data_IF_243008577429
#
_entry.id   IF_243008577429
#
_cell.length_a   1.000
_cell.length_b   1.000
_cell.length_c   1.000
_cell.angle_alpha   90.00
_cell.angle_beta   90.00
_cell.angle_gamma   90.00
#
_symmetry.space_group_name_H-M   'P 1'
#
loop_
_entity.id
_entity.type
_entity.pdbx_description
1 polymer ?
#
# COMPACT_ATOMS: atom_id res chain seq x y z
N UNK A 1 -32.04 8.29 -21.19
CA UNK A 1 -31.68 9.17 -20.72
C UNK A 1 -30.02 8.70 -19.43
N UNK A 2 -29.39 9.28 -19.22
CA UNK A 2 -28.57 9.73 -18.03
C UNK A 2 -28.47 10.86 -17.08
N UNK A 3 -27.36 10.74 -16.50
CA UNK A 3 -26.48 12.19 -16.26
C UNK A 3 -25.47 12.22 -16.52
N UNK A 4 -24.71 13.57 -17.06
CA UNK A 4 -23.28 13.55 -16.92
C UNK A 4 -23.21 14.65 -15.96
N UNK A 5 -21.70 14.17 -15.18
CA UNK A 5 -21.25 15.14 -13.87
C UNK A 5 -19.70 16.07 -14.64
N UNK A 6 -19.52 17.01 -14.62
CA UNK A 6 -18.63 18.11 -15.23
C UNK A 6 -18.30 18.55 -14.44
N UNK A 7 -17.20 19.26 -14.38
CA UNK A 7 -16.20 20.27 -13.49
C UNK A 7 -16.57 21.65 -13.48
N UNK A 8 -17.35 22.02 -14.68
CA UNK A 8 -18.21 23.31 -14.64
C UNK A 8 -19.14 23.78 -14.76
N UNK A 9 -20.20 22.97 -15.40
CA UNK A 9 -21.72 23.35 -14.96
C UNK A 9 -22.28 22.14 -14.24
N UNK A 10 -21.80 21.22 -13.22
CA UNK A 10 -22.13 20.49 -12.50
C UNK A 10 -22.99 19.41 -13.52
N UNK A 11 -23.81 18.38 -12.60
CA UNK A 11 -24.17 17.58 -12.89
C UNK A 11 -25.76 18.06 -13.48
N UNK A 12 -25.70 16.95 -15.46
CA UNK A 12 -26.71 17.80 -16.14
C UNK A 12 -27.17 16.42 -16.77
N UNK A 13 -28.37 16.76 -17.34
CA UNK A 13 -29.33 15.45 -17.79
C UNK A 13 -29.34 15.25 -18.98
N UNK A 14 -28.53 14.29 -19.74
CA UNK A 14 -28.06 14.47 -21.16
C UNK A 14 -28.92 12.76 -21.78
N UNK A 15 -28.97 12.80 -22.80
CA UNK A 15 -29.42 11.83 -23.58
C UNK A 15 -28.12 10.91 -24.28
N UNK A 16 -27.98 9.88 -24.22
CA UNK A 16 -26.97 8.91 -24.17
C UNK A 16 -27.40 8.00 -25.90
N UNK A 17 -26.35 8.50 -26.72
CA UNK A 17 -26.78 7.31 -27.73
C UNK A 17 -25.54 5.82 -27.49
N UNK A 18 -25.60 4.72 -28.18
CA UNK A 18 -24.59 3.80 -28.10
C UNK A 18 -24.61 3.79 -30.00
N UNK A 19 -23.74 3.05 -30.63
CA UNK A 19 -23.27 2.27 -31.79
C UNK A 19 -23.40 0.66 -31.65
N UNK A 20 -24.08 -0.17 -32.28
CA UNK A 20 -24.01 -1.82 -32.63
C UNK A 20 -23.71 -1.87 -34.08
N UNK A 21 -22.69 -2.76 -33.46
CA UNK A 21 -22.10 -3.39 -35.19
C UNK A 21 -23.31 -4.57 -35.44
N UNK A 22 -23.88 -4.33 -36.39
CA UNK A 22 -24.86 -5.07 -36.87
C UNK A 22 -24.45 -6.53 -37.00
N UNK A 23 -23.48 -6.56 -37.34
CA UNK A 23 -22.18 -8.31 -37.68
C UNK A 23 -21.90 -8.98 -36.43
N UNK A 24 -21.75 -8.70 -35.51
CA UNK A 24 -21.08 -9.37 -34.57
C UNK A 24 -22.42 -8.59 -32.97
N UNK A 25 -23.24 -7.78 -33.21
CA UNK A 25 -23.88 -7.71 -32.20
C UNK A 25 -23.24 -6.91 -30.99
N UNK A 26 -22.22 -6.58 -31.31
CA UNK A 26 -21.22 -5.80 -30.06
C UNK A 26 -21.55 -3.97 -29.98
N UNK A 27 -22.23 -3.83 -28.59
CA UNK A 27 -22.67 -2.51 -28.50
C UNK A 27 -21.70 -1.39 -27.86
N UNK A 28 -21.38 -0.44 -28.72
CA UNK A 28 -19.89 0.43 -27.88
C UNK A 28 -20.94 2.09 -27.71
N UNK A 29 -20.42 2.28 -26.29
CA UNK A 29 -20.67 3.29 -25.67
C UNK A 29 -19.17 4.15 -25.75
N UNK A 30 -19.59 5.62 -25.48
CA UNK A 30 -18.60 6.70 -25.13
C UNK A 30 -17.75 6.19 -24.11
N UNK A 31 -16.68 6.49 -24.06
CA UNK A 31 -15.70 6.08 -23.44
C UNK A 31 -15.43 7.11 -22.22
N UNK A 32 -16.94 7.89 -21.85
CA UNK A 32 -16.87 8.63 -20.38
C UNK A 32 -17.76 8.35 -19.59
N UNK A 33 -18.23 6.67 -19.82
CA UNK A 33 -19.03 5.90 -19.22
C UNK A 33 -19.20 5.43 -18.06
N UNK A 34 -19.34 5.83 -16.37
CA UNK A 34 -19.04 5.06 -15.34
C UNK A 34 -20.04 4.37 -15.05
N UNK A 35 -20.85 4.06 -15.39
CA UNK A 35 -22.51 3.22 -15.09
C UNK A 35 -23.19 3.58 -16.78
N UNK A 36 -23.67 2.28 -16.96
CA UNK A 36 -25.06 2.48 -18.05
C UNK A 36 -25.76 3.76 -18.14
N UNK A 37 -25.85 4.45 -16.57
CA UNK A 37 -26.69 5.77 -16.90
C UNK A 37 -25.76 6.86 -16.20
N UNK A 38 -24.95 7.32 -16.02
CA UNK A 38 -23.98 7.99 -15.74
C UNK A 38 -22.60 8.01 -15.90
N UNK A 39 -22.24 8.96 -16.63
CA UNK A 39 -20.50 9.89 -16.92
C UNK A 39 -20.50 11.09 -16.31
N UNK A 40 -19.14 10.65 -16.64
CA UNK A 40 -18.07 11.77 -15.80
C UNK A 40 -16.88 12.44 -16.95
N UNK A 41 -16.75 13.52 -17.26
CA UNK A 41 -15.96 14.31 -18.03
C UNK A 41 -14.39 14.13 -17.08
N UNK A 42 -13.56 13.54 -18.07
CA UNK A 42 -12.59 13.45 -17.63
C UNK A 42 -11.30 14.20 -16.40
N UNK A 43 -11.86 15.75 -16.98
CA UNK A 43 -10.79 16.55 -16.13
C UNK A 43 -11.92 16.63 -14.66
N UNK A 44 -12.98 16.41 -14.52
CA UNK A 44 -13.37 16.19 -12.94
C UNK A 44 -12.94 14.78 -12.79
N UNK A 45 -12.90 13.56 -12.63
CA UNK A 45 -12.18 12.53 -12.26
C UNK A 45 -10.56 13.01 -12.38
N UNK A 46 -9.99 13.60 -13.00
CA UNK A 46 -8.67 13.82 -12.83
C UNK A 46 -8.61 15.05 -11.77
N UNK A 47 -9.47 15.99 -11.60
CA UNK A 47 -9.70 16.67 -10.16
C UNK A 47 -9.78 15.69 -8.85
N UNK A 48 -11.16 14.72 -9.18
CA UNK A 48 -11.38 13.87 -7.78
C UNK A 48 -9.76 12.77 -7.41
N UNK A 49 -9.33 12.65 -8.46
CA UNK A 49 -7.82 11.69 -8.30
C UNK A 49 -6.44 12.97 -7.83
N UNK A 50 -6.60 13.90 -7.66
CA UNK A 50 -6.12 14.92 -7.38
C UNK A 50 -6.21 15.01 -5.91
N UNK A 51 -7.53 15.36 -5.67
CA UNK A 51 -7.97 15.68 -4.08
C UNK A 51 -8.13 14.35 -3.94
N UNK A 52 -7.32 13.24 -3.92
CA UNK A 52 -7.26 11.73 -3.37
C UNK A 52 -5.58 11.77 -2.81
N UNK A 53 -5.04 12.24 -3.70
CA UNK A 53 -3.37 12.11 -3.86
C UNK A 53 -2.74 13.18 -2.50
N UNK A 54 -3.38 14.45 -3.05
CA UNK A 54 -2.89 16.22 -1.95
C UNK A 54 -3.70 15.79 -1.24
N UNK A 55 -4.94 15.53 -0.71
CA UNK A 55 -5.74 16.39 0.35
C UNK A 55 -6.23 14.90 1.06
N UNK A 56 -6.08 13.56 0.79
CA UNK A 56 -6.35 12.25 1.24
C UNK A 56 -7.81 11.98 1.08
N UNK A 57 -8.65 13.13 0.62
CA UNK A 57 -10.26 12.95 0.34
C UNK A 57 -10.48 11.61 0.15
N UNK A 58 -11.64 11.30 0.59
CA UNK A 58 -12.24 9.94 0.37
C UNK A 58 -13.54 10.39 -0.85
N UNK A 59 -13.53 9.26 -1.42
CA UNK A 59 -14.94 9.38 -2.77
C UNK A 59 -16.07 9.83 -1.73
N UNK A 60 -16.55 9.73 -0.51
CA UNK A 60 -17.50 10.53 0.25
C UNK A 60 -17.11 11.83 0.27
N UNK A 61 -15.97 12.54 0.74
CA UNK A 61 -15.82 13.81 0.54
C UNK A 61 -15.83 14.20 -0.56
N UNK A 62 -14.96 13.56 -1.90
CA UNK A 62 -15.23 14.04 -3.80
C UNK A 62 -16.74 14.47 -3.72
N UNK A 63 -17.40 13.26 -3.64
CA UNK A 63 -18.90 13.26 -3.46
C UNK A 63 -19.83 14.78 -2.90
N UNK A 64 -19.39 14.84 -1.85
CA UNK A 64 -20.03 15.63 -1.14
C UNK A 64 -19.67 17.42 -1.91
N UNK A 65 -18.27 17.47 -1.87
CA UNK A 65 -17.22 18.54 -1.71
C UNK A 65 -18.35 19.06 -3.49
N UNK A 66 -18.22 18.05 -4.76
CA UNK A 66 -19.00 18.35 -5.70
C UNK A 66 -20.75 18.82 -5.33
N UNK A 67 -21.27 17.85 -4.60
CA UNK A 67 -22.48 18.09 -4.62
C UNK A 67 -23.04 19.59 -3.91
N UNK A 68 -22.06 19.60 -2.82
CA UNK A 68 -22.19 20.71 -2.26
C UNK A 68 -21.94 22.50 -3.16
N UNK A 69 -20.83 22.03 -4.22
CA UNK A 69 -19.97 23.68 -5.00
C UNK A 69 -21.09 23.47 -6.18
N UNK A 70 -21.21 22.23 -6.96
CA UNK A 70 -21.60 22.39 -8.35
C UNK A 70 -22.90 22.02 -8.54
N UNK A 71 -24.12 21.03 -7.52
CA UNK A 71 -24.95 20.75 -7.88
C UNK A 71 -26.24 22.19 -8.43
N UNK A 72 -26.73 21.70 -9.63
CA UNK A 72 -27.50 23.24 -9.81
C UNK A 72 -29.30 22.07 -9.42
N UNK A 73 -29.62 23.29 -8.81
CA UNK A 73 -31.55 22.33 -8.81
C UNK A 73 -32.12 22.35 -10.10
N UNK A 74 -32.06 21.25 -10.55
CA UNK A 74 -32.96 20.91 -11.71
C UNK A 74 -34.31 20.11 -11.54
N UNK A 75 -34.73 20.83 -11.82
CA UNK A 75 -36.48 20.17 -11.72
C UNK A 75 -36.77 18.32 -11.88
N UNK A 76 -36.57 17.63 -11.08
CA UNK A 76 -36.25 16.11 -11.06
C UNK A 76 -37.94 15.46 -11.77
N UNK A 77 -38.91 15.98 -12.10
CA UNK A 77 -40.07 15.73 -13.10
C UNK A 77 -39.55 14.99 -14.34
N UNK A 78 -39.33 13.67 -14.40
CA UNK A 78 -39.20 13.12 -15.30
C UNK A 78 -38.03 12.51 -15.92
N UNK A 79 -37.20 12.76 -14.68
CA UNK A 79 -35.57 12.10 -15.33
C UNK A 79 -35.45 11.02 -14.20
N UNK A 80 -34.98 9.76 -15.14
CA UNK A 80 -35.08 8.56 -14.17
C UNK A 80 -33.63 7.91 -13.61
N UNK A 81 -32.73 9.04 -13.37
CA UNK A 81 -31.56 8.90 -13.02
C UNK A 81 -31.53 10.02 -11.78
N UNK A 82 -30.08 10.00 -10.99
CA UNK A 82 -30.31 11.13 -9.85
C UNK A 82 -29.39 11.89 -10.67
N UNK A 83 -29.29 13.19 -10.42
CA UNK A 83 -28.46 14.15 -10.61
C UNK A 83 -27.43 14.16 -9.25
N UNK A 84 -27.66 13.92 -8.33
CA UNK A 84 -26.51 14.00 -7.06
C UNK A 84 -25.30 12.45 -6.87
N UNK A 85 -24.23 13.03 -6.90
CA UNK A 85 -22.89 12.11 -7.34
C UNK A 85 -22.84 11.55 -6.01
N UNK A 86 -23.13 10.18 -6.14
CA UNK A 86 -22.81 9.23 -4.66
C UNK A 86 -21.44 9.05 -4.65
N UNK A 87 -21.09 8.20 -3.55
CA UNK A 87 -19.80 8.35 -3.15
C UNK A 87 -18.90 6.82 -4.31
N UNK A 88 -19.85 5.88 -4.34
CA UNK A 88 -19.67 4.82 -5.52
C UNK A 88 -19.43 5.23 -6.59
N UNK A 89 -20.28 6.17 -7.33
CA UNK A 89 -19.72 6.74 -8.63
C UNK A 89 -18.48 7.17 -8.91
N UNK A 90 -17.52 8.21 -7.55
CA UNK A 90 -16.70 8.72 -7.49
C UNK A 90 -15.44 7.48 -7.68
N UNK A 91 -15.88 6.51 -6.65
CA UNK A 91 -14.92 5.34 -6.80
C UNK A 91 -14.78 4.30 -7.79
N UNK A 92 -15.75 4.32 -8.80
CA UNK A 92 -15.91 3.69 -10.06
C UNK A 92 -15.24 4.42 -11.41
N UNK A 93 -15.75 5.94 -10.97
CA UNK A 93 -15.08 6.58 -11.90
C UNK A 93 -13.75 6.60 -11.66
N UNK A 94 -13.40 6.48 -10.69
CA UNK A 94 -11.64 6.80 -10.27
C UNK A 94 -10.87 5.80 -10.62
N UNK A 95 -11.51 3.99 -10.20
CA UNK A 95 -10.72 2.82 -10.71
C UNK A 95 -10.85 2.50 -12.47
N UNK A 96 -12.17 3.06 -13.37
CA UNK A 96 -12.31 3.35 -14.31
C UNK A 96 -11.28 4.05 -15.34
N UNK A 97 -11.18 5.52 -14.70
CA UNK A 97 -10.35 6.51 -15.10
C UNK A 97 -9.29 6.22 -14.96
N UNK A 98 -8.75 5.96 -14.06
CA UNK A 98 -7.02 5.22 -13.89
C UNK A 98 -6.68 3.99 -14.78
N UNK A 99 -7.84 2.94 -14.66
CA UNK A 99 -7.17 1.99 -15.64
C UNK A 99 -7.02 2.41 -17.09
N UNK A 100 -8.47 3.24 -17.56
CA UNK A 100 -7.82 3.48 -18.68
C UNK A 100 -7.09 4.39 -19.50
N UNK A 101 -6.19 5.27 -18.54
CA UNK A 101 -5.37 6.08 -18.36
C UNK A 101 -4.12 4.90 -18.39
N UNK A 102 -4.09 3.99 -17.74
CA UNK A 102 -2.99 3.10 -17.44
C UNK A 102 -2.86 1.94 -19.06
N UNK A 103 -4.05 2.01 -19.53
CA UNK A 103 -3.86 1.23 -21.11
C UNK A 103 -3.85 2.05 -22.41
N UNK A 104 -4.08 3.32 -22.57
CA UNK A 104 -3.67 4.63 -22.79
C UNK A 104 -1.92 4.62 -22.65
N UNK A 105 -1.23 4.85 -22.02
CA UNK A 105 0.02 4.84 -21.64
C UNK A 105 0.60 4.40 -22.21
N UNK A 106 0.08 2.87 -21.62
CA UNK A 106 0.79 1.09 -22.37
C UNK A 106 0.75 1.08 -23.91
N UNK A 107 -0.28 1.92 -24.52
CA UNK A 107 -0.98 1.21 -25.74
C UNK A 107 -1.30 0.25 -25.69
N UNK A 108 -2.25 -0.84 -24.71
CA UNK A 108 -3.10 -1.52 -24.79
C UNK A 108 -4.29 -1.47 -24.41
N UNK A 109 -5.31 -2.38 -24.36
CA UNK A 109 -6.43 -2.69 -24.65
C UNK A 109 -6.83 -2.83 -22.87
N UNK A 110 -7.57 -2.22 -22.18
CA UNK A 110 -8.04 -2.46 -21.22
C UNK A 110 -8.43 -4.26 -20.67
N UNK A 111 -8.00 -5.24 -20.49
CA UNK A 111 -8.64 -6.57 -20.23
C UNK A 111 -8.71 -6.56 -18.54
N UNK A 112 -9.35 -7.13 -18.14
CA UNK A 112 -9.70 -7.36 -16.26
C UNK A 112 -9.67 -8.99 -16.38
N UNK A 113 -8.85 -9.07 -15.07
CA UNK A 113 -7.97 -8.56 -14.51
C UNK A 113 -6.52 -8.05 -14.46
N UNK A 114 -5.73 -7.15 -13.82
CA UNK A 114 -4.06 -7.01 -13.75
C UNK A 114 -4.14 -6.57 -12.59
N UNK A 115 -2.49 -6.96 -12.70
CA UNK A 115 -2.05 -6.68 -10.99
C UNK A 115 -0.81 -5.65 -11.71
N UNK A 116 -0.19 -5.19 -10.77
CA UNK A 116 0.90 -4.34 -10.58
C UNK A 116 1.44 -4.60 -9.02
N UNK A 117 2.48 -5.51 -9.50
CA UNK A 117 3.67 -6.25 -8.21
C UNK A 117 5.18 -6.27 -8.59
N UNK A 118 5.94 -5.70 -7.99
CA UNK A 118 7.39 -5.80 -8.57
C UNK A 118 7.86 -4.53 -9.09
N UNK A 119 8.41 -4.80 -10.36
CA UNK A 119 9.16 -3.71 -11.19
C UNK A 119 7.76 -2.80 -11.74
N UNK A 120 6.68 -2.69 -11.50
CA UNK A 120 5.95 -2.80 -12.55
C UNK A 120 5.29 -1.33 -12.66
N UNK A 121 6.31 -0.34 -11.47
CA UNK A 121 5.78 1.14 -11.01
C UNK A 121 6.56 1.79 -12.20
N UNK A 122 6.04 2.98 -12.58
CA UNK A 122 6.84 3.71 -13.53
C UNK A 122 8.30 4.65 -13.96
N UNK A 123 8.15 4.51 -12.38
CA UNK A 123 9.54 4.89 -11.89
C UNK A 123 10.51 4.10 -11.27
N UNK A 124 10.41 2.78 -11.01
CA UNK A 124 11.01 1.76 -10.68
C UNK A 124 12.70 2.01 -10.55
N UNK A 125 12.73 2.17 -11.97
CA UNK A 125 14.16 2.17 -12.50
C UNK A 125 14.80 3.73 -11.86
N UNK A 126 13.94 4.75 -11.19
CA UNK A 126 14.51 6.14 -10.85
C UNK A 126 16.15 6.28 -10.51
N UNK A 127 16.86 6.70 -11.01
CA UNK A 127 17.94 7.93 -10.81
C UNK A 127 18.10 9.18 -10.69
N UNK A 128 19.04 9.58 -9.91
CA UNK A 128 19.14 11.25 -9.63
C UNK A 128 20.32 11.36 -8.94
N UNK A 129 20.48 12.82 -9.17
CA UNK A 129 22.31 13.52 -8.40
C UNK A 129 21.80 13.39 -6.79
N UNK A 130 20.72 13.13 -6.61
CA UNK A 130 19.94 13.46 -4.67
C UNK A 130 20.55 11.68 -4.70
N UNK A 131 19.76 10.67 -4.97
CA UNK A 131 19.87 9.40 -4.47
C UNK A 131 20.93 8.15 -5.19
N UNK A 132 21.50 9.30 -6.19
CA UNK A 132 23.05 8.48 -6.81
C UNK A 132 24.31 9.46 -6.39
N UNK A 133 25.46 9.35 -5.92
CA UNK A 133 26.48 9.97 -5.84
C UNK A 133 27.68 9.16 -6.68
N UNK A 134 28.38 10.09 -7.22
CA UNK A 134 29.51 9.69 -7.70
C UNK A 134 30.73 10.36 -7.04
N UNK A 135 31.42 9.65 -7.04
CA UNK A 135 32.81 9.64 -6.38
C UNK A 135 34.08 9.00 -6.76
N UNK A 136 35.38 9.45 -6.81
CA UNK A 136 36.52 9.02 -6.93
C UNK A 136 36.71 8.14 -5.80
N UNK A 137 37.32 6.50 -6.31
CA UNK A 137 37.66 5.46 -5.50
C UNK A 137 39.37 5.53 -5.58
N UNK A 138 39.66 4.53 -4.28
CA UNK A 138 41.00 4.87 -4.04
C UNK A 138 41.76 4.97 -5.19
N UNK A 139 41.70 4.29 -6.19
CA UNK A 139 42.61 3.71 -7.38
C UNK A 139 41.65 5.31 -8.41
N UNK A 140 40.96 6.08 -8.47
CA UNK A 140 41.31 7.24 -9.06
C UNK A 140 39.45 6.81 -10.07
N UNK A 141 39.44 5.58 -9.81
CA UNK A 141 38.18 5.14 -10.36
C UNK A 141 36.92 6.06 -10.10
N UNK A 142 36.05 6.88 -11.21
CA UNK A 142 35.14 7.44 -11.04
C UNK A 142 34.49 6.26 -10.76
N UNK A 143 33.09 6.31 -9.63
CA UNK A 143 32.43 5.02 -9.09
C UNK A 143 31.08 5.52 -8.71
N UNK A 144 30.51 4.68 -8.46
CA UNK A 144 28.84 4.96 -8.54
C UNK A 144 28.50 5.04 -6.96
N UNK A 145 27.74 5.35 -5.78
CA UNK A 145 26.87 4.80 -5.11
C UNK A 145 25.11 5.49 -4.60
N UNK A 146 24.23 4.52 -4.83
CA UNK A 146 23.26 4.36 -5.12
C UNK A 146 22.45 3.65 -4.46
N UNK A 147 21.16 4.45 -3.49
CA UNK A 147 21.00 4.15 -1.91
C UNK A 147 19.60 3.68 -2.05
N UNK A 148 18.77 3.06 -1.31
CA UNK A 148 17.54 2.72 -1.20
C UNK A 148 17.24 2.49 0.57
N UNK A 149 15.99 3.13 0.93
CA UNK A 149 16.16 3.17 2.02
C UNK A 149 14.23 2.12 2.32
N UNK A 150 14.03 1.13 3.15
CA UNK A 150 13.00 0.46 3.44
C UNK A 150 13.00 0.71 4.79
N UNK A 151 10.71 0.74 4.91
CA UNK A 151 10.60 0.75 6.48
C UNK A 151 8.63 0.89 5.59
N UNK A 152 7.87 0.31 6.49
CA UNK A 152 6.66 -0.12 6.84
C UNK A 152 5.80 0.42 7.92
N UNK A 153 4.68 0.71 6.90
CA UNK A 153 3.46 1.63 7.90
C UNK A 153 2.01 0.82 8.03
N UNK A 154 1.63 0.76 8.85
CA UNK A 154 0.40 -0.01 9.48
C UNK A 154 -0.82 0.82 8.62
N UNK A 155 -1.68 0.91 7.48
CA UNK A 155 -2.84 0.78 6.94
C UNK A 155 -3.52 0.02 7.03
N UNK A 156 -3.51 -1.85 7.14
CA UNK A 156 -3.99 -2.88 7.58
C UNK A 156 -5.21 -3.20 6.02
N UNK A 157 -5.69 -3.77 5.86
CA UNK A 157 -7.03 -4.34 5.29
C UNK A 157 -7.26 -5.32 5.92
N UNK A 158 -8.85 -6.07 5.91
CA UNK A 158 -9.15 -7.47 6.26
C UNK A 158 -8.12 -8.29 4.87
N UNK A 159 -7.57 -9.21 5.82
CA UNK A 159 -7.29 -10.62 4.86
C UNK A 159 -7.53 -11.90 5.49
N UNK A 160 -7.33 -12.97 4.74
CA UNK A 160 -7.48 -14.19 5.72
C UNK A 160 -7.16 -14.59 6.87
N UNK A 161 -8.04 -15.06 7.51
CA UNK A 161 -7.13 -15.63 9.09
C UNK A 161 -5.93 -16.37 9.10
N UNK A 162 -5.89 -17.45 8.06
CA UNK A 162 -4.95 -17.98 7.32
C UNK A 162 -3.30 -17.17 7.63
N UNK A 163 -2.74 -17.84 8.42
CA UNK A 163 -0.83 -17.32 8.31
C UNK A 163 -0.11 -16.75 6.70
N UNK A 164 0.26 -15.64 6.64
CA UNK A 164 0.40 -15.54 5.02
C UNK A 164 -0.10 -15.82 3.87
N UNK A 165 -1.27 -16.33 4.14
CA UNK A 165 -2.33 -16.46 3.26
C UNK A 165 -2.56 -14.76 2.11
N UNK A 166 -2.27 -15.10 0.71
CA UNK A 166 -2.98 -13.66 0.21
C UNK A 166 -3.76 -13.95 -0.44
N UNK A 167 -4.79 -14.63 -0.78
CA UNK A 167 -6.02 -15.13 -1.41
C UNK A 167 -6.95 -14.02 -0.68
N UNK A 168 -7.73 -13.17 -1.70
CA UNK A 168 -9.04 -12.05 -0.80
C UNK A 168 -10.12 -13.13 -0.73
N UNK A 169 -10.33 -12.28 0.70
CA UNK A 169 -11.88 -12.44 1.09
C UNK A 169 -13.34 -12.69 -0.21
N UNK A 170 -13.84 -13.30 -0.02
CA UNK A 170 -15.15 -12.83 -1.07
C UNK A 170 -15.96 -11.79 -0.64
N UNK A 171 -15.61 -11.27 0.89
CA UNK A 171 -16.13 -9.88 0.94
C UNK A 171 -15.71 -9.81 2.35
N UNK A 172 -15.50 -8.52 2.80
CA UNK A 172 -14.82 -7.70 3.99
C UNK A 172 -15.21 -8.57 5.53
N UNK A 173 -16.38 -9.00 5.20
CA UNK A 173 -17.21 -9.40 6.36
C UNK A 173 -16.95 -11.18 6.88
N UNK A 174 -16.05 -11.64 5.83
CA UNK A 174 -15.66 -12.94 6.47
C UNK A 174 -14.37 -12.53 7.21
N UNK A 175 -13.95 -14.27 7.54
CA UNK A 175 -12.33 -14.53 8.25
C UNK A 175 -12.02 -15.46 7.23
N UNK A 176 -12.45 -15.87 6.26
CA UNK A 176 -11.36 -16.73 5.75
C UNK A 176 -11.53 -16.52 4.23
N UNK A 177 -10.76 -16.76 2.95
CA UNK A 177 -10.95 -17.10 1.88
C UNK A 177 -11.90 -18.45 1.40
N UNK A 178 -12.19 -17.84 0.06
CA UNK A 178 -13.02 -19.56 -0.36
C UNK A 178 -12.08 -20.67 -0.27
N UNK A 179 -11.07 -20.67 -0.32
CA UNK A 179 -10.03 -21.69 -0.26
C UNK A 179 -10.24 -22.49 1.21
N UNK A 180 -9.90 -21.44 1.76
CA UNK A 180 -9.71 -21.74 3.50
C UNK A 180 -11.50 -21.81 4.28
N UNK A 181 -12.49 -21.50 3.83
CA UNK A 181 -13.73 -21.33 4.47
C UNK A 181 -14.18 -22.87 5.27
N UNK A 182 -14.36 -23.60 4.56
CA UNK A 182 -14.69 -24.99 4.17
C UNK A 182 -14.00 -25.72 5.51
N UNK A 183 -12.49 -25.33 5.30
CA UNK A 183 -12.12 -26.04 6.64
C UNK A 183 -12.05 -25.22 7.52
N UNK A 184 -12.14 -24.25 8.14
CA UNK A 184 -11.61 -23.28 9.47
C UNK A 184 -13.31 -22.82 9.83
N UNK A 185 -14.31 -22.79 9.15
CA UNK A 185 -15.73 -22.00 9.67
C UNK A 185 -16.30 -22.91 10.24
N UNK A 186 -16.22 -23.80 10.80
CA UNK A 186 -16.73 -24.67 11.69
C UNK A 186 -16.05 -25.28 12.85
N UNK A 187 -14.33 -25.00 12.74
CA UNK A 187 -13.89 -24.72 13.76
C UNK A 187 -13.93 -23.94 14.84
N UNK A 188 -13.43 -24.44 16.24
CA UNK A 188 -13.45 -23.28 17.52
C UNK A 188 -12.38 -22.06 17.59
N UNK A 189 -12.86 -21.15 17.33
CA UNK A 189 -11.70 -20.03 16.93
C UNK A 189 -10.43 -19.89 18.29
N UNK A 190 -10.44 -21.04 18.90
CA UNK A 190 -9.43 -20.39 19.67
C UNK A 190 -8.09 -21.08 19.10
N UNK A 191 -7.05 -20.70 18.93
CA UNK A 191 -5.90 -21.07 18.01
C UNK A 191 -5.40 -22.39 18.17
N UNK A 192 -4.95 -23.65 17.61
CA UNK A 192 -4.93 -24.93 17.64
C UNK A 192 -5.72 -25.89 18.42
N UNK A 193 -7.05 -25.36 18.86
CA UNK A 193 -8.20 -26.47 18.74
C UNK A 193 -8.52 -26.92 17.68
N UNK A 194 -9.06 -27.93 17.49
CA UNK A 194 -10.22 -28.73 16.18
C UNK A 194 -10.77 -28.86 16.30
N UNK A 195 -11.86 -28.71 17.64
CA UNK A 195 -13.05 -29.21 17.70
C UNK A 195 -14.07 -28.51 17.42
N UNK A 196 -15.12 -28.66 16.92
CA UNK A 196 -16.01 -27.98 16.34
C UNK A 196 -17.22 -26.84 17.21
N UNK A 197 -17.00 -25.49 16.72
CA UNK A 197 -17.81 -25.14 17.30
C UNK A 197 -19.23 -24.93 17.75
N UNK A 198 -19.92 -24.61 18.78
CA UNK A 198 -21.36 -24.72 18.69
C UNK A 198 -21.86 -23.80 18.28
N UNK A 199 -22.98 -23.98 18.06
CA UNK A 199 -24.15 -22.84 17.09
C UNK A 199 -24.61 -22.02 18.04
N UNK A 200 -24.44 -20.99 17.86
CA UNK A 200 -24.87 -19.87 18.08
C UNK A 200 -23.02 -19.37 18.61
N UNK A 201 -22.17 -20.02 18.94
CA UNK A 201 -20.96 -19.61 19.37
C UNK A 201 -19.65 -19.84 18.83
N UNK A 202 -18.70 -19.02 18.81
CA UNK A 202 -17.52 -19.33 17.89
C UNK A 202 -16.50 -20.33 18.46
N UNK A 203 -16.68 -20.20 19.69
CA UNK A 203 -16.16 -21.78 20.16
C UNK A 203 -16.72 -23.14 20.67
N UNK A 204 -16.39 -24.05 20.63
CA UNK A 204 -16.42 -25.10 21.23
C UNK A 204 -16.90 -25.33 22.76
N UNK A 205 -17.50 -26.22 23.00
CA UNK A 205 -18.22 -26.70 24.75
C UNK A 205 -17.35 -26.71 25.58
N UNK A 206 -15.80 -26.61 25.22
CA UNK A 206 -14.71 -26.51 26.33
C UNK A 206 -14.69 -25.24 26.93
N UNK A 207 -14.81 -24.94 28.33
CA UNK A 207 -15.10 -24.37 29.90
C UNK A 207 -14.18 -23.06 29.21
N UNK A 208 -13.10 -23.52 29.45
CA UNK A 208 -11.61 -22.19 28.92
C UNK A 208 -12.07 -21.51 28.06
N UNK A 209 -12.51 -22.37 26.51
CA UNK A 209 -12.62 -21.85 25.15
C UNK A 209 -14.21 -20.73 25.59
N UNK A 210 -15.12 -21.37 26.03
CA UNK A 210 -16.19 -20.20 26.04
C UNK A 210 -16.02 -19.17 26.58
N UNK A 211 -15.33 -19.09 27.94
CA UNK A 211 -14.81 -18.20 28.96
C UNK A 211 -14.02 -16.78 28.39
N UNK A 212 -13.17 -17.30 27.29
CA UNK A 212 -11.89 -16.47 26.15
C UNK A 212 -13.03 -15.51 25.50
N UNK A 213 -14.57 -16.29 24.91
CA UNK A 213 -15.70 -15.68 23.99
C UNK A 213 -16.41 -14.59 25.14
N UNK A 214 -16.94 -15.02 26.47
CA UNK A 214 -17.38 -14.37 26.74
C UNK A 214 -16.90 -13.20 27.25
N UNK A 215 -15.10 -13.41 27.59
CA UNK A 215 -14.58 -12.61 28.45
C UNK A 215 -14.35 -11.45 27.14
N UNK A 216 -14.32 -12.00 25.37
CA UNK A 216 -13.98 -10.92 24.39
C UNK A 216 -15.13 -10.35 24.35
N UNK A 217 -16.43 -10.98 24.36
CA UNK A 217 -17.76 -9.99 23.91
C UNK A 217 -17.71 -9.14 25.24
N UNK A 218 -17.71 -9.22 26.25
CA UNK A 218 -17.64 -8.44 27.57
C UNK A 218 -16.68 -7.26 27.15
N UNK A 219 -15.64 -7.71 26.32
CA UNK A 219 -15.00 -6.08 25.99
C UNK A 219 -15.41 -5.52 24.87
N UNK A 220 -16.08 -5.90 23.93
CA UNK A 220 -16.59 -5.44 23.05
C UNK A 220 -17.96 -4.35 23.49
N UNK A 221 -18.67 -4.59 24.33
CA UNK A 221 -20.01 -4.07 24.87
C UNK A 221 -18.87 -2.94 26.17
N UNK A 222 -17.97 -3.35 26.44
CA UNK A 222 -17.20 -2.62 27.37
C UNK A 222 -16.58 -1.43 26.96
N UNK A 223 -16.57 -1.36 25.05
CA UNK A 223 -15.48 -0.30 24.90
C UNK A 223 -16.63 0.62 24.41
N UNK A 224 -18.22 1.20 24.84
CA UNK A 224 -18.68 2.03 25.04
C UNK A 224 -18.79 3.18 26.03
N UNK A 225 -18.09 2.78 27.37
CA UNK A 225 -17.92 2.76 28.03
C UNK A 225 -15.99 3.03 29.23
N UNK A 226 -15.16 4.00 28.41
CA UNK A 226 -14.34 3.92 28.25
C UNK A 226 -13.31 3.22 28.79
N UNK A 227 -11.76 3.04 28.36
CA UNK A 227 -10.61 3.07 28.26
C UNK A 227 -10.02 3.22 29.49
N UNK A 228 -9.87 2.15 30.37
CA UNK A 228 -9.26 2.38 31.51
C UNK A 228 -8.94 0.79 32.41
N UNK A 229 -7.97 0.72 32.48
CA UNK A 229 -7.51 -0.61 33.21
C UNK A 229 -7.45 -1.64 32.72
N UNK A 230 -6.55 -2.06 32.07
CA UNK A 230 -5.78 -3.73 32.03
C UNK A 230 -4.97 -3.97 32.19
N UNK A 231 -3.77 -3.68 33.47
CA UNK A 231 -2.49 -4.29 33.99
C UNK A 231 -3.50 -5.39 35.13
N UNK A 232 -2.99 -6.87 35.20
CA UNK A 232 -3.02 -7.87 36.26
C UNK A 232 -4.26 -9.04 35.50
N UNK A 233 -3.93 -9.75 34.67
CA UNK A 233 -3.51 -11.17 35.75
C UNK A 233 -3.23 -12.13 34.25
N UNK A 234 -1.77 -12.75 34.89
CA UNK A 234 -0.92 -13.59 34.38
C UNK A 234 -1.91 -15.24 34.55
N UNK A 235 -2.78 -15.58 33.74
CA UNK A 235 -3.21 -16.98 33.43
C UNK A 235 -2.99 -17.05 31.93
N UNK A 236 -2.95 -18.58 31.46
CA UNK A 236 -3.12 -18.52 30.42
C UNK A 236 -4.38 -19.12 29.45
N UNK A 237 -5.16 -17.79 29.30
CA UNK A 237 -6.12 -17.38 28.22
C UNK A 237 -5.85 -17.94 26.65
N UNK A 238 -6.72 -18.95 26.76
CA UNK A 238 -6.95 -19.49 25.70
C UNK A 238 -6.98 -18.37 24.18
N UNK A 239 -5.77 -18.68 23.72
CA UNK A 239 -5.83 -17.14 22.97
C UNK A 239 -6.50 -17.31 21.31
N UNK A 240 -7.61 -16.71 21.37
CA UNK A 240 -8.74 -16.68 20.05
C UNK A 240 -8.76 -16.14 19.27
N UNK A 241 -9.25 -16.21 17.95
CA UNK A 241 -9.17 -15.29 16.77
C UNK A 241 -10.66 -14.90 16.75
N UNK A 242 -10.95 -14.33 17.73
CA UNK A 242 -12.40 -13.55 17.85
C UNK A 242 -12.98 -12.67 16.81
N UNK A 243 -11.91 -12.15 16.10
CA UNK A 243 -12.22 -10.99 15.38
C UNK A 243 -11.17 -11.43 13.73
N UNK A 244 -11.87 -10.76 12.76
CA UNK A 244 -11.21 -10.82 11.14
C UNK A 244 -9.97 -10.12 11.38
N UNK A 245 -9.13 -10.57 10.55
CA UNK A 245 -7.49 -10.36 10.00
C UNK A 245 -7.73 -9.05 9.45
N UNK A 246 -6.43 -8.62 10.12
CA UNK A 246 -6.06 -7.71 8.81
C UNK A 246 -3.85 -7.72 8.20
N UNK A 247 -3.78 -7.51 7.51
CA UNK A 247 -2.47 -7.58 7.14
C UNK A 247 -1.91 -6.67 7.97
N UNK A 248 -0.26 -6.90 8.40
CA UNK A 248 0.55 -6.77 8.87
C UNK A 248 0.59 -5.13 8.83
N UNK A 249 1.13 -4.80 7.71
CA UNK A 249 1.64 -3.25 7.34
C UNK A 249 2.19 -3.62 5.64
N UNK A 250 1.97 -2.14 5.12
CA UNK A 250 2.58 -2.13 3.38
C UNK A 250 3.88 -1.89 3.78
N UNK A 251 4.73 -2.69 3.45
CA UNK A 251 6.36 -2.12 3.18
C UNK A 251 6.52 -1.39 1.45
N UNK A 252 7.70 -0.25 2.17
CA UNK A 252 8.15 0.10 1.10
C UNK A 252 9.34 0.11 0.74
N UNK A 253 9.58 0.59 -0.29
CA UNK A 253 10.85 1.01 -0.40
C UNK A 253 11.44 2.64 -1.38
N UNK A 254 12.21 3.02 -0.97
CA UNK A 254 12.08 4.74 -1.28
C UNK A 254 13.54 4.88 -1.49
N UNK A 255 13.56 6.06 -2.47
CA UNK A 255 14.83 6.44 -3.00
C UNK A 255 15.59 7.37 -2.12
N UNK A 256 16.30 7.76 -1.51
CA UNK A 256 16.89 9.06 -0.96
C UNK A 256 15.79 10.34 -1.05
N UNK A 257 15.85 10.72 -2.70
CA UNK A 257 15.07 11.63 -3.07
C UNK A 257 13.71 11.88 -2.86
N UNK A 258 13.01 10.97 -2.43
CA UNK A 258 11.36 10.75 -1.75
C UNK A 258 10.82 9.58 -2.95
N UNK A 259 10.94 9.35 -4.06
CA UNK A 259 10.67 8.59 -4.95
C UNK A 259 10.66 7.03 -4.80
N UNK A 260 9.25 6.31 -4.39
CA UNK A 260 8.57 5.56 -3.83
C UNK A 260 9.19 4.31 -5.11
N UNK A 261 10.06 3.27 -5.09
CA UNK A 261 10.41 2.46 -6.39
C UNK A 261 9.33 1.04 -5.89
N UNK A 262 9.00 0.82 -5.30
CA UNK A 262 8.00 -0.85 -4.86
C UNK A 262 7.33 -0.32 -3.55
N UNK A 263 6.57 -1.09 -3.43
CA UNK A 263 5.28 -1.80 -2.38
C UNK A 263 4.98 -3.47 -2.32
N UNK A 264 4.79 -3.60 -1.03
CA UNK A 264 4.41 -4.89 -1.04
C UNK A 264 3.40 -4.91 0.24
N UNK A 265 2.13 -5.80 0.43
CA UNK A 265 1.07 -5.74 1.31
C UNK A 265 2.73 -7.20 2.08
N UNK A 266 2.29 -7.14 3.92
CA UNK A 266 2.83 -7.83 4.32
C UNK A 266 1.73 -8.36 5.15
N UNK A 267 0.96 -9.93 5.13
CA UNK A 267 -0.39 -10.56 6.19
C UNK A 267 0.44 -10.55 7.43
N UNK A 268 1.00 -11.17 7.83
CA UNK A 268 1.24 -11.95 9.19
C UNK A 268 1.89 -11.17 9.81
N UNK A 269 3.18 -10.96 9.45
CA UNK A 269 4.68 -10.64 10.15
C UNK A 269 5.59 -9.74 9.00
N UNK A 270 6.17 -8.37 9.51
CA UNK A 270 7.49 -8.25 8.64
C UNK A 270 8.42 -9.06 9.55
N UNK A 271 8.49 -10.92 9.27
CA UNK A 271 9.30 -11.30 8.76
C UNK A 271 10.58 -11.25 8.03
N UNK A 272 11.63 -11.40 8.18
CA UNK A 272 13.70 -11.23 7.56
C UNK A 272 13.53 -11.96 6.17
N UNK A 273 12.46 -13.60 6.35
CA UNK A 273 12.34 -13.61 5.14
C UNK A 273 11.46 -12.97 3.76
N UNK A 274 10.30 -12.36 4.42
CA UNK A 274 9.56 -11.55 3.58
C UNK A 274 10.31 -10.22 3.18
N UNK A 275 11.07 -9.51 4.11
CA UNK A 275 11.99 -8.61 3.78
C UNK A 275 13.07 -8.87 2.28
N UNK A 276 13.48 -10.04 2.74
CA UNK A 276 14.47 -10.33 1.57
C UNK A 276 13.92 -10.51 0.38
N UNK A 277 12.39 -11.75 0.33
CA UNK A 277 11.94 -11.85 -0.86
C UNK A 277 11.28 -10.57 -1.75
N UNK A 278 11.09 -9.63 -1.06
CA UNK A 278 10.68 -8.37 -1.41
C UNK A 278 11.58 -7.18 -1.97
N UNK A 279 13.19 -7.60 -1.51
CA UNK A 279 13.87 -6.72 -1.97
C UNK A 279 14.41 -7.64 -3.00
N UNK A 280 14.37 -8.68 -3.37
CA UNK A 280 14.88 -9.59 -4.48
C UNK A 280 14.23 -9.13 -5.66
N UNK A 281 12.60 -9.49 -5.12
CA UNK A 281 11.90 -9.19 -6.09
C UNK A 281 11.61 -7.72 -7.16
N UNK A 282 12.18 -6.68 -5.95
CA UNK A 282 12.52 -5.47 -6.00
C UNK A 282 13.38 -5.07 -7.45
N UNK A 283 14.47 -5.85 -6.66
CA UNK A 283 16.41 -5.78 -7.51
C UNK A 283 16.40 -7.35 -7.79
N UNK A 284 16.04 -7.77 -8.91
CA UNK A 284 15.67 -9.43 -9.68
C UNK A 284 16.99 -9.71 -9.63
N UNK A 285 18.40 -8.80 -9.70
CA UNK A 285 19.69 -9.10 -10.25
C UNK A 285 20.57 -8.10 -9.22
N UNK A 286 21.75 -9.01 -9.07
CA UNK A 286 23.27 -8.13 -8.40
C UNK A 286 23.10 -7.19 -9.03
N UNK A 287 23.38 -6.56 -10.24
CA UNK A 287 23.53 -5.55 -10.85
C UNK A 287 22.85 -4.09 -10.20
N UNK A 288 21.60 -4.77 -10.16
CA UNK A 288 20.40 -3.66 -9.70
C UNK A 288 19.87 -2.90 -8.18
N UNK A 289 20.62 -4.59 -7.53
CA UNK A 289 20.82 -3.92 -5.86
C UNK A 289 21.04 -2.52 -5.81
N UNK A 290 21.21 -1.89 -4.84
CA UNK A 290 21.65 -0.60 -4.73
C UNK A 290 22.99 -1.08 -3.63
N UNK A 291 24.10 -0.46 -3.96
CA UNK A 291 24.95 -0.24 -3.09
C UNK A 291 24.94 0.11 -1.83
N UNK A 292 23.69 0.60 -1.37
CA UNK A 292 23.57 1.01 0.28
C UNK A 292 21.64 0.38 0.25
N UNK A 293 21.88 -0.61 0.90
CA UNK A 293 20.41 -0.66 1.49
C UNK A 293 20.11 -0.57 3.07
N UNK A 294 19.53 0.42 3.61
CA UNK A 294 18.93 1.29 4.54
C UNK A 294 17.74 0.38 5.35
N UNK A 295 17.19 -0.20 6.28
CA UNK A 295 16.51 -0.90 6.73
C UNK A 295 16.30 -0.48 8.15
N UNK A 296 15.32 -0.90 9.19
CA UNK A 296 15.50 -0.43 10.55
C UNK A 296 15.76 -1.37 11.74
N UNK A 297 15.89 -2.99 10.76
CA UNK A 297 15.66 -4.23 11.14
C UNK A 297 17.35 -5.11 10.77
N UNK A 298 18.36 -4.16 9.83
CA UNK A 298 19.36 -4.19 9.03
C UNK A 298 20.54 -5.62 10.07
N UNK A 299 20.30 -5.42 11.37
CA UNK A 299 21.56 -5.83 12.53
C UNK A 299 20.85 -7.66 11.65
N UNK A 300 19.12 -7.79 12.45
CA UNK A 300 19.29 -8.87 11.78
C UNK A 300 19.15 -9.41 10.17
N UNK A 301 18.19 -9.00 10.14
CA UNK A 301 18.84 -8.76 8.17
C UNK A 301 19.61 -9.57 7.82
N UNK A 302 20.81 -8.79 7.89
CA UNK A 302 22.31 -8.80 7.74
C UNK A 302 22.55 -10.18 8.37
N UNK A 303 22.43 -10.50 9.72
CA UNK A 303 22.68 -12.00 10.38
C UNK A 303 21.77 -13.02 9.33
N UNK A 304 20.67 -12.94 9.16
CA UNK A 304 20.20 -13.71 8.23
C UNK A 304 20.02 -14.12 6.75
N UNK A 305 20.55 -13.28 6.36
CA UNK A 305 21.60 -13.01 4.97
C UNK A 305 22.49 -13.67 5.14
N UNK A 306 23.60 -13.33 5.75
CA UNK A 306 24.90 -14.38 6.11
C UNK A 306 24.68 -15.74 6.29
N UNK A 307 23.70 -16.34 7.15
CA UNK A 307 23.19 -17.95 7.59
C UNK A 307 22.75 -18.22 6.23
N UNK A 308 22.21 -17.65 5.41
CA UNK A 308 21.08 -18.37 3.96
C UNK A 308 22.19 -17.95 3.21
N UNK A 309 23.52 -17.21 3.22
CA UNK A 309 24.89 -17.41 1.70
C UNK A 309 24.32 -16.12 0.89
N UNK A 310 23.19 -15.34 0.84
CA UNK A 310 22.81 -14.65 0.05
C UNK A 310 23.79 -13.55 0.19
N UNK A 311 24.78 -12.97 1.51
CA UNK A 311 25.74 -12.06 1.09
C UNK A 311 27.07 -12.47 0.08
N UNK A 312 26.99 -13.39 -0.32
CA UNK A 312 28.11 -14.15 -1.34
C UNK A 312 27.48 -13.75 -2.33
N UNK A 313 25.81 -13.80 -2.72
CA UNK A 313 25.27 -13.91 -4.19
C UNK A 313 24.68 -12.81 -4.29
N UNK A 314 23.35 -12.70 -3.97
CA UNK A 314 22.47 -11.71 -4.66
C UNK A 314 22.68 -10.20 -3.95
N UNK A 315 23.27 -10.73 -2.77
CA UNK A 315 23.86 -9.27 -1.85
C UNK A 315 25.18 -8.83 -1.78
N UNK A 316 25.73 -9.15 -2.55
CA UNK A 316 27.31 -9.34 -2.77
C UNK A 316 28.24 -8.46 -2.98
N UNK A 317 27.34 -7.04 -3.45
CA UNK A 317 27.45 -5.55 -3.42
C UNK A 317 26.74 -4.32 -2.40
N UNK A 318 26.07 -5.07 -1.33
CA UNK A 318 25.38 -3.95 -1.22
C UNK A 318 25.16 -4.29 0.77
N UNK A 319 25.47 -3.08 0.77
CA UNK A 319 26.11 -2.73 2.51
C UNK A 319 25.05 -2.65 3.14
N UNK A 320 24.40 -3.11 4.63
CA UNK A 320 23.30 -3.37 5.16
C UNK A 320 23.13 -2.54 6.02
N UNK A 321 23.45 -0.84 6.26
CA UNK A 321 23.46 -0.20 7.38
C UNK A 321 22.01 0.15 8.10
N UNK A 322 21.83 -0.04 9.04
CA UNK A 322 20.72 0.48 10.22
C UNK A 322 20.14 1.99 9.63
N UNK A 323 19.42 2.13 9.59
CA UNK A 323 18.72 3.69 9.38
C UNK A 323 19.36 4.53 10.25
N UNK A 324 19.73 5.24 10.73
CA UNK A 324 20.47 6.54 11.45
C UNK A 324 19.57 6.70 12.59
N UNK A 325 18.16 6.80 12.20
CA UNK A 325 17.70 7.49 13.19
C UNK A 325 17.61 6.06 14.51
N UNK A 326 17.17 5.47 13.51
CA UNK A 326 16.60 4.17 14.13
C UNK A 326 18.33 3.26 15.49
N UNK A 327 19.04 3.84 15.04
CA UNK A 327 20.60 3.41 15.07
C UNK A 327 20.73 4.13 16.01
N UNK A 328 20.30 5.95 16.48
CA UNK A 328 20.87 6.49 17.15
C UNK A 328 19.90 6.18 18.68
N UNK A 329 18.72 5.74 18.09
CA UNK A 329 17.71 6.35 19.11
C UNK A 329 17.23 4.51 20.09
N UNK A 330 17.54 3.52 19.23
CA UNK A 330 16.61 2.52 19.79
C UNK A 330 17.71 1.34 19.63
N UNK A 331 18.76 1.11 18.98
CA UNK A 331 20.03 -0.08 19.04
C UNK A 331 20.57 0.16 20.11
N UNK A 332 20.96 -0.90 20.93
CA UNK A 332 21.50 -0.89 22.27
C UNK A 332 23.17 -0.67 22.06
N UNK A 333 24.26 -0.13 22.38
CA UNK A 333 25.52 0.35 22.05
C UNK A 333 26.46 -0.96 22.21
N UNK A 334 25.69 -2.17 23.08
CA UNK A 334 26.29 -3.51 23.47
C UNK A 334 25.72 -4.82 22.33
N UNK A 335 24.99 -3.91 21.41
CA UNK A 335 24.78 -5.09 19.79
C UNK A 335 26.24 -4.91 19.23
N UNK A 336 27.37 -5.65 19.54
CA UNK A 336 28.66 -5.85 18.74
C UNK A 336 28.23 -6.28 17.02
N UNK A 337 27.11 -7.18 16.91
CA UNK A 337 27.13 -7.39 15.78
C UNK A 337 26.81 -6.61 14.76
N UNK A 338 25.13 -5.66 15.56
CA UNK A 338 24.99 -4.62 15.01
C UNK A 338 26.31 -3.53 14.50
N UNK A 339 26.96 -3.11 15.92
CA UNK A 339 27.96 -2.09 15.85
C UNK A 339 29.01 -2.25 14.73
N UNK A 340 29.86 -3.93 14.35
CA UNK A 340 30.50 -3.99 13.34
C UNK A 340 30.13 -3.97 12.46
N UNK A 341 28.65 -4.17 11.72
CA UNK A 341 28.56 -4.67 10.85
C UNK A 341 27.05 -3.84 10.06
N UNK A 342 26.59 -3.11 10.55
CA UNK A 342 25.65 -2.06 10.39
C UNK A 342 25.56 -0.84 11.13
N UNK A 343 26.78 -0.45 11.50
CA UNK A 343 26.46 1.31 12.48
C UNK A 343 27.01 2.03 10.92
N UNK A 344 25.97 2.42 10.68
CA UNK A 344 25.87 4.22 9.58
C UNK A 344 27.59 4.56 9.28
N UNK A 345 28.06 4.65 11.02
CA UNK A 345 29.06 5.84 11.04
C UNK A 345 30.20 4.59 10.69
N UNK A 346 30.44 3.77 10.90
CA UNK A 346 31.35 2.42 10.18
C UNK A 346 31.65 2.88 8.71
N UNK A 347 30.87 3.51 8.12
CA UNK A 347 30.83 3.72 6.41
C UNK A 347 31.48 5.07 6.03
N UNK A 348 32.41 5.53 6.10
CA UNK A 348 33.32 6.94 5.95
C UNK A 348 32.10 7.80 4.81
N UNK A 349 32.50 6.84 3.64
CA UNK A 349 31.80 7.77 2.44
C UNK A 349 30.39 8.07 2.74
N UNK A 350 29.69 7.69 3.88
CA UNK A 350 27.94 8.26 3.91
C UNK A 350 27.80 9.28 4.41
N UNK A 351 29.35 9.97 4.77
CA UNK A 351 29.26 11.53 5.42
C UNK A 351 30.41 12.54 4.83
N UNK A 352 29.86 13.30 4.31
CA UNK A 352 30.50 14.37 3.58
C UNK A 352 31.86 15.14 4.46
N UNK A 353 32.57 16.17 3.65
CA UNK A 353 33.68 16.52 4.35
C UNK A 353 33.53 16.85 5.46
N UNK A 354 32.32 17.86 5.70
CA UNK A 354 31.74 18.77 7.26
C UNK A 354 30.88 17.63 8.07
N UNK A 355 30.84 16.23 7.44
CA UNK A 355 30.37 15.22 9.02
C UNK A 355 28.98 15.01 8.84
N UNK A 356 28.44 15.62 7.29
CA UNK A 356 26.37 15.28 7.62
C UNK A 356 26.34 14.31 6.51
N UNK A 357 25.67 13.65 6.76
CA UNK A 357 24.95 11.94 5.82
C UNK A 357 24.15 12.85 4.52
N UNK A 358 25.17 12.16 3.52
CA UNK A 358 25.17 12.74 2.01
C UNK A 358 23.54 11.97 1.61
N UNK A 359 23.01 10.93 2.81
CA UNK A 359 21.71 10.45 1.78
C UNK A 359 20.81 10.62 3.34
N UNK A 360 19.12 11.35 2.63
CA UNK A 360 18.16 11.14 3.85
C UNK A 360 17.50 9.92 4.02
N UNK A 361 17.96 9.30 5.01
CA UNK A 361 17.80 7.91 5.52
C UNK A 361 15.74 7.98 5.61
N UNK A 362 16.06 8.82 6.65
CA UNK A 362 14.13 9.22 7.46
C UNK A 362 13.25 9.72 5.92
N UNK A 363 13.62 9.37 4.77
CA UNK A 363 12.90 9.79 3.69
C UNK A 363 11.54 8.60 4.15
N UNK A 364 11.89 7.19 4.20
CA UNK A 364 10.92 6.22 4.44
C UNK A 364 10.13 6.74 5.40
N UNK A 365 10.15 6.97 6.53
CA UNK A 365 9.38 7.05 7.60
C UNK A 365 8.78 8.28 6.76
N UNK A 366 8.79 9.15 6.71
CA UNK A 366 8.54 11.18 5.70
C UNK A 366 7.21 10.31 5.15
N UNK A 367 7.89 9.26 4.04
CA UNK A 367 6.97 8.83 3.21
C UNK A 367 5.68 8.09 4.05
N UNK A 368 6.19 7.40 4.82
CA UNK A 368 5.01 6.19 5.77
C UNK A 368 3.65 7.50 6.34
N UNK A 369 4.44 8.58 6.48
CA UNK A 369 3.79 9.57 7.25
C UNK A 369 2.91 9.97 6.31
N UNK A 370 3.13 10.24 4.56
CA UNK A 370 2.19 10.52 3.58
C UNK A 370 1.41 9.03 3.23
N UNK A 371 1.51 7.89 3.45
CA UNK A 371 0.71 7.04 3.08
C UNK A 371 -0.03 6.73 4.35
N UNK A 372 0.28 7.01 5.30
CA UNK A 372 -0.42 6.47 6.48
C UNK A 372 -2.12 7.10 6.69
N UNK A 373 -2.14 8.54 6.00
CA UNK A 373 -3.20 9.60 6.00
C UNK A 373 -4.12 8.75 5.02
N UNK A 374 -3.83 7.58 3.81
CA UNK A 374 -4.55 6.68 3.38
C UNK A 374 -5.65 5.64 4.17
N UNK A 375 -4.97 5.86 5.43
CA UNK A 375 -5.65 4.23 6.12
C UNK A 375 -7.31 4.26 6.46
N UNK A 376 -7.61 5.60 6.70
CA UNK A 376 -9.14 5.59 6.71
C UNK A 376 -10.14 5.06 5.14
N UNK A 377 -9.59 5.56 4.45
CA UNK A 377 -9.94 5.72 3.07
C UNK A 377 -9.50 4.19 2.37
N UNK A 378 -8.81 3.56 2.64
CA UNK A 378 -8.34 2.05 2.22
C UNK A 378 -8.91 0.77 3.05
N UNK A 379 -9.20 1.48 4.41
CA UNK A 379 -9.56 0.34 5.56
C UNK A 379 -10.58 -0.59 5.04
N UNK A 380 -11.42 -0.14 4.80
CA UNK A 380 -12.62 -0.79 4.32
C UNK A 380 -12.43 -1.47 2.66
N UNK A 381 -11.81 -1.61 1.85
CA UNK A 381 -11.72 -1.72 0.55
C UNK A 381 -11.23 -3.08 0.75
N UNK A 382 -11.89 -3.88 -0.55
CA UNK A 382 -11.54 -5.06 -1.39
C UNK A 382 -9.83 -5.11 -1.30
N UNK A 383 -9.50 -6.47 -1.60
CA UNK A 383 -7.87 -6.53 -1.88
C UNK A 383 -7.61 -5.73 -3.22
N UNK A 384 -8.43 -5.88 -4.19
CA UNK A 384 -8.28 -5.49 -5.43
C UNK A 384 -7.70 -4.07 -5.55
N UNK A 385 -9.03 -3.48 -4.79
CA UNK A 385 -9.28 -1.90 -4.73
C UNK A 385 -8.44 -1.41 -4.18
N UNK A 386 -8.10 -1.90 -3.02
CA UNK A 386 -6.81 -1.59 -2.19
C UNK A 386 -5.27 -1.53 -2.65
N UNK A 387 -5.04 -2.52 -3.59
CA UNK A 387 -4.00 -2.48 -3.85
C UNK A 387 -3.98 -1.79 -5.39
N UNK A 388 -5.16 -1.53 -6.37
CA UNK A 388 -4.44 -0.88 -7.42
C UNK A 388 -5.01 0.89 -6.64
N UNK A 389 -5.97 1.30 -5.96
CA UNK A 389 -5.85 2.55 -5.26
C UNK A 389 -4.29 2.92 -4.73
N UNK A 390 -3.35 2.16 -3.77
CA UNK A 390 -2.67 2.55 -3.16
C UNK A 390 -1.52 2.55 -4.49
N UNK A 391 -1.26 2.09 -5.69
CA UNK A 391 -0.36 1.55 -6.58
C UNK A 391 -0.82 2.74 -7.85
N UNK A 392 -1.86 3.28 -7.68
CA UNK A 392 -2.35 4.56 -8.66
C UNK A 392 -1.52 6.13 -7.85
N UNK A 393 -2.19 6.09 -6.38
CA UNK A 393 -1.66 7.11 -5.47
C UNK A 393 -0.66 7.25 -5.69
N UNK A 394 0.62 6.15 -5.58
CA UNK A 394 2.10 6.24 -5.75
C UNK A 394 2.99 6.69 -6.76
N UNK A 395 2.07 6.10 -8.19
CA UNK A 395 2.42 6.80 -9.15
C UNK A 395 1.91 8.28 -9.53
N UNK A 396 0.95 8.90 -9.18
CA UNK A 396 0.85 10.32 -8.97
C UNK A 396 1.30 10.83 -7.95
N UNK A 397 1.85 10.70 -7.36
CA UNK A 397 2.37 10.66 -5.92
C UNK A 397 4.34 11.26 -7.11
N UNK A 398 4.87 10.08 -7.44
CA UNK A 398 6.22 9.81 -7.39
C UNK A 398 5.93 10.71 -9.15
N UNK A 399 5.10 11.33 -9.97
CA UNK A 399 5.08 11.89 -10.99
C UNK A 399 5.17 13.31 -10.74
N UNK A 400 4.49 13.93 -9.58
CA UNK A 400 4.92 15.02 -8.89
C UNK A 400 6.26 15.29 -8.15
N UNK A 401 6.75 14.13 -7.15
CA UNK A 401 8.01 14.13 -6.46
C UNK A 401 8.96 14.23 -7.78
N UNK A 402 9.33 13.80 -8.81
CA UNK A 402 9.93 13.98 -10.69
C UNK A 402 9.35 15.38 -10.61
N UNK A 403 8.96 16.13 -10.99
CA UNK A 403 8.16 17.17 -11.50
C UNK A 403 8.90 18.34 -10.42
N UNK A 404 8.74 18.01 -8.89
CA UNK A 404 9.59 18.65 -8.12
C UNK A 404 11.00 18.67 -7.90
N UNK A 405 11.49 17.70 -8.37
CA UNK A 405 12.88 17.09 -8.12
C UNK A 405 13.72 18.64 -9.19
N UNK A 406 12.92 18.00 -10.62
CA UNK A 406 13.27 19.05 -12.26
C UNK A 406 13.24 20.15 -11.98
N UNK A 407 12.39 20.51 -10.94
CA UNK A 407 12.06 22.48 -10.89
C UNK A 407 13.39 22.73 -9.54
N UNK A 408 13.68 22.02 -9.15
CA UNK A 408 15.21 22.15 -8.41
C UNK A 408 16.32 21.66 -9.29
N UNK A 409 16.35 21.43 -10.05
CA UNK A 409 17.69 21.44 -10.78
C UNK A 409 18.13 19.73 -10.35
N UNK A 410 17.22 18.93 -10.43
CA UNK A 410 17.77 17.89 -9.93
C UNK A 410 18.02 16.93 -11.28
N UNK A 411 18.81 16.75 -11.82
CA UNK A 411 19.71 15.71 -13.18
C UNK A 411 18.97 14.13 -12.88
N UNK A 412 18.21 13.52 -13.41
CA UNK A 412 17.82 12.53 -13.42
C UNK A 412 17.62 11.64 -14.47
N UNK A 413 17.47 10.25 -14.53
CA UNK A 413 17.60 9.06 -15.23
C UNK A 413 17.24 7.56 -14.76
N UNK A 414 17.48 6.53 -15.95
CA UNK A 414 16.86 5.57 -15.58
C UNK A 414 18.04 4.25 -15.45
N UNK A 415 17.75 3.63 -14.70
CA UNK A 415 19.11 2.48 -14.39
C UNK A 415 18.60 1.36 -15.40
N UNK A 416 17.62 1.47 -16.34
CA UNK A 416 17.50 0.65 -16.97
C UNK A 416 18.14 0.87 -18.55
#
# INVERSE_FOLDING_TARGET
KATLFTLREGALPVFCNSLICQGCSTRYYHSYKVTMHHFMESALLELFVNQMVFMWSSASNCARVYNFTLNTPFPSSGWGSTLRLSPDLVSDGFFLYSLLLHHTEKGTSLILPEYMAGVGQEHWGHACTVCCKLFENLEGSLVKMHAAVSDGTALRRFCCAVPNCRNPLPNQRQHWCLEHTDTFVDLCAINGCTSRREASHQTCSEATHRAAEDAHLARQQAFFQLSAQAEATGRHQAKGQFTRNRTHNEQIIVRPCGMIVSRETFYHSESLAAVREFVKRTFPTPDLMPEYFFYDNNCNLRAFLEGAGDLNDHWQYTATPVDVFHHANKHKVTDTYCQRHCNPAAFPELTDAQGNWIFNTSIAEQTNVWLGKFKAVVRDMEAVCYDFFLDEMIKRKNRHTLAGLVQKGVYSWSVL
#
